data_IF_823782129313
#
_entry.id   IF_823782129313
#
_cell.length_a   1.000
_cell.length_b   1.000
_cell.length_c   1.000
_cell.angle_alpha   90.00
_cell.angle_beta   90.00
_cell.angle_gamma   90.00
#
_symmetry.space_group_name_H-M   'P 1'
#
loop_
_entity.id
_entity.type
_entity.pdbx_description
1 polymer ?
#
# COMPACT_ATOMS: atom_id res chain seq x y z
N UNK A 1 18.75 23.44 0.00
CA UNK A 1 19.74 22.32 -0.08
C UNK A 1 20.14 21.99 1.07
N UNK A 2 19.60 20.65 1.46
CA UNK A 2 20.33 20.14 2.62
C UNK A 2 21.75 19.33 2.24
N UNK A 3 23.03 19.63 3.03
CA UNK A 3 24.33 19.57 3.09
C UNK A 3 24.81 17.78 2.57
N UNK A 4 23.89 17.34 2.74
CA UNK A 4 24.40 15.53 3.46
C UNK A 4 24.19 14.66 2.42
N UNK A 5 23.91 15.40 0.78
CA UNK A 5 24.49 14.71 -0.33
C UNK A 5 23.70 13.75 -0.72
N UNK A 6 23.05 13.04 0.46
CA UNK A 6 21.63 11.22 0.68
C UNK A 6 20.95 11.54 -0.63
N UNK A 7 21.17 11.04 -2.46
CA UNK A 7 20.45 10.98 -3.22
C UNK A 7 19.06 10.18 -2.45
N UNK A 8 17.84 10.95 -2.60
CA UNK A 8 16.74 9.95 -2.54
C UNK A 8 16.59 8.71 -3.31
N UNK A 9 17.16 7.89 -3.41
CA UNK A 9 16.57 6.61 -3.75
C UNK A 9 15.31 7.36 -3.75
N UNK A 10 14.29 6.53 -5.26
CA UNK A 10 13.21 7.01 -5.05
C UNK A 10 12.02 5.57 -4.56
N UNK A 11 11.24 6.07 -3.22
CA UNK A 11 10.81 4.75 -2.57
C UNK A 11 9.77 4.49 -3.62
N UNK A 12 9.66 3.07 -3.28
CA UNK A 12 8.40 2.82 -3.76
C UNK A 12 6.84 3.53 -2.32
N UNK A 13 5.82 3.46 -3.22
CA UNK A 13 4.66 4.41 -2.48
C UNK A 13 3.65 3.21 -2.45
N UNK A 14 2.85 3.27 -1.17
CA UNK A 14 2.55 1.66 -0.62
C UNK A 14 0.87 2.08 -0.60
N UNK A 15 0.09 1.52 -0.62
CA UNK A 15 -1.41 1.90 -0.38
C UNK A 15 -1.82 0.30 0.07
N UNK A 16 -2.33 0.44 1.62
CA UNK A 16 -2.93 -0.73 2.49
C UNK A 16 -4.35 0.04 2.56
N UNK A 17 -5.48 -1.12 2.24
CA UNK A 17 -6.48 -0.55 2.71
C UNK A 17 -7.30 -1.89 3.22
N UNK A 18 -8.05 -1.81 3.94
CA UNK A 18 -8.40 -3.01 4.52
C UNK A 18 -10.70 -2.74 4.45
N UNK A 19 -11.13 -3.68 4.08
CA UNK A 19 -13.11 -3.36 4.02
C UNK A 19 -13.24 -3.80 5.37
N UNK A 20 -13.45 -2.80 6.40
CA UNK A 20 -13.44 -3.20 7.67
C UNK A 20 -15.20 -3.51 7.85
N UNK A 21 -16.00 -2.49 7.03
CA UNK A 21 -17.39 -2.94 6.78
C UNK A 21 -17.67 -4.42 6.32
N UNK A 22 -17.07 -4.98 5.79
CA UNK A 22 -17.62 -6.49 4.58
C UNK A 22 -18.06 -6.29 3.33
N UNK A 23 -19.04 -4.83 3.07
CA UNK A 23 -19.50 -4.96 1.52
C UNK A 23 -18.82 -4.64 0.72
N UNK A 24 -17.18 -5.36 0.58
CA UNK A 24 -16.47 -5.42 -0.74
C UNK A 24 -16.20 -4.10 -1.33
N UNK A 25 -16.19 -3.31 -0.34
CA UNK A 25 -16.17 -1.40 -0.60
C UNK A 25 -14.59 -1.23 0.34
N UNK A 26 -13.74 -0.28 -0.60
CA UNK A 26 -12.72 0.02 0.23
C UNK A 26 -12.68 1.74 0.34
N UNK A 27 -13.78 2.20 1.20
CA UNK A 27 -14.64 3.32 0.94
C UNK A 27 -14.65 4.14 1.79
N UNK A 28 -14.84 3.06 3.22
CA UNK A 28 -15.32 3.90 4.34
C UNK A 28 -13.61 4.61 5.28
N UNK A 29 -14.12 5.47 6.27
CA UNK A 29 -13.47 6.19 6.42
C UNK A 29 -11.38 5.88 7.22
N UNK A 30 -12.12 4.19 7.73
CA UNK A 30 -10.93 3.84 8.16
C UNK A 30 -10.68 2.48 7.77
N UNK A 31 -11.16 2.96 6.16
CA UNK A 31 -10.22 1.27 5.32
C UNK A 31 -9.06 1.49 4.97
N UNK A 32 -8.38 2.91 4.77
CA UNK A 32 -7.11 3.25 4.27
C UNK A 32 -6.45 3.54 5.55
N UNK A 33 -5.23 2.56 5.59
CA UNK A 33 -4.65 2.38 7.13
C UNK A 33 -3.19 2.56 6.74
N UNK A 34 -3.24 3.38 5.47
CA UNK A 34 -1.70 3.69 4.86
C UNK A 34 -0.74 4.22 6.10
N UNK A 35 -1.23 5.75 6.38
CA UNK A 35 -0.81 6.44 7.66
C UNK A 35 -0.39 5.58 8.64
N UNK A 36 -1.41 4.38 9.20
CA UNK A 36 -0.91 3.80 10.34
C UNK A 36 -0.41 2.49 10.13
N UNK A 37 0.55 2.50 9.06
CA UNK A 37 1.32 0.78 8.84
C UNK A 37 2.32 1.52 8.82
N UNK A 38 2.96 0.63 9.95
CA UNK A 38 4.50 0.56 10.73
C UNK A 38 5.37 -0.19 9.63
N UNK A 39 4.70 -1.32 8.70
CA UNK A 39 5.64 -2.23 8.06
C UNK A 39 4.85 -2.98 7.71
N UNK A 40 4.76 -3.94 6.57
CA UNK A 40 4.28 -5.11 6.23
C UNK A 40 5.55 -6.11 5.13
N UNK A 41 5.32 -7.12 5.43
CA UNK A 41 5.83 -8.23 4.19
C UNK A 41 4.68 -9.08 3.19
N UNK A 42 5.27 -8.80 2.02
CA UNK A 42 4.26 -9.76 1.05
C UNK A 42 5.36 -10.93 0.77
N UNK A 43 4.88 -12.05 0.59
CA UNK A 43 5.21 -13.53 0.16
C UNK A 43 4.14 -14.33 -0.64
N UNK A 44 4.84 -14.46 -1.90
CA UNK A 44 4.05 -14.98 -2.66
C UNK A 44 5.12 -15.88 -3.84
N UNK A 45 4.79 -17.20 -4.13
CA UNK A 45 5.68 -18.15 -4.56
C UNK A 45 5.00 -18.71 -6.04
N UNK A 46 5.56 -18.43 -7.02
CA UNK A 46 5.31 -19.32 -7.83
C UNK A 46 6.67 -20.02 -8.36
N UNK A 47 5.86 -21.38 -8.66
CA UNK A 47 7.68 -22.52 -8.91
C UNK A 47 7.04 -22.61 -10.66
N UNK A 48 7.74 -22.05 -11.50
CA UNK A 48 7.87 -22.18 -13.35
C UNK A 48 7.73 -23.87 -13.09
N UNK A 49 8.12 -24.32 -12.58
CA UNK A 49 8.91 -26.28 -13.21
C UNK A 49 7.60 -26.55 -13.11
N UNK A 50 7.10 -26.49 -11.73
CA UNK A 50 5.60 -27.79 -11.59
C UNK A 50 4.19 -26.54 -11.74
N UNK A 51 4.32 -25.76 -12.25
CA UNK A 51 2.87 -24.66 -12.25
C UNK A 51 2.45 -24.26 -10.86
N UNK A 52 3.30 -24.25 -10.29
CA UNK A 52 2.60 -24.55 -8.53
C UNK A 52 2.39 -23.14 -8.01
N UNK A 53 1.69 -22.61 -8.16
CA UNK A 53 1.52 -21.73 -7.26
C UNK A 53 0.66 -21.36 -5.67
N UNK A 54 1.46 -20.72 -4.94
CA UNK A 54 0.97 -20.69 -3.26
C UNK A 54 0.09 -19.15 -3.18
N UNK A 55 -0.80 -19.10 -2.29
CA UNK A 55 -1.44 -18.22 -1.88
C UNK A 55 -0.32 -17.22 -1.67
N UNK A 56 -0.57 -16.10 -2.10
CA UNK A 56 0.10 -14.72 -1.20
C UNK A 56 -0.17 -14.44 -0.15
N UNK A 57 0.53 -14.44 1.01
CA UNK A 57 0.50 -14.11 2.32
C UNK A 57 0.92 -12.84 2.18
N UNK A 58 0.17 -11.63 3.03
CA UNK A 58 0.22 -9.98 3.36
C UNK A 58 0.07 -10.38 5.27
N UNK A 59 1.31 -9.61 6.27
CA UNK A 59 1.67 -9.82 6.85
C UNK A 59 1.85 -8.11 7.54
N UNK A 60 0.75 -7.40 8.43
CA UNK A 60 1.12 -6.19 8.15
C UNK A 60 1.19 -5.54 9.72
N UNK A 61 1.50 -4.82 9.77
CA UNK A 61 2.17 -3.84 11.59
C UNK A 61 1.67 -2.41 11.63
N UNK A 62 0.24 -2.23 12.47
CA UNK A 62 -0.33 -0.88 12.60
C UNK A 62 -0.08 -0.16 13.94
N UNK A 63 0.10 0.72 13.94
CA UNK A 63 0.44 1.77 15.17
C UNK A 63 -0.99 1.72 15.59
N UNK A 64 -1.12 1.49 16.73
CA UNK A 64 -2.68 1.38 17.58
C UNK A 64 -2.16 1.81 19.11
N UNK A 65 -1.79 3.07 19.29
CA UNK A 65 -2.10 3.38 20.46
C UNK A 65 -3.16 4.24 21.26
N UNK A 66 -4.09 4.88 20.19
CA UNK A 66 -5.52 5.12 20.58
C UNK A 66 -6.04 3.95 20.78
N UNK A 67 -6.00 2.34 20.55
CA UNK A 67 -6.70 1.27 20.40
C UNK A 67 -7.75 1.39 19.77
N UNK A 68 -7.48 1.77 18.54
CA UNK A 68 -8.75 2.06 17.61
C UNK A 68 -8.65 0.85 16.70
N UNK A 69 -7.20 -0.25 16.91
CA UNK A 69 -7.56 -1.55 16.29
C UNK A 69 -7.78 -2.59 17.39
N UNK A 70 -8.29 -2.36 18.15
CA UNK A 70 -8.39 -3.36 18.98
C UNK A 70 -9.76 -3.80 19.52
N UNK A 71 -10.46 -4.74 19.09
CA UNK A 71 -11.27 -5.76 19.26
C UNK A 71 -12.41 -5.20 20.74
N UNK A 72 -11.44 -4.74 22.24
CA UNK A 72 -12.46 -4.87 22.85
C UNK A 72 -12.45 -3.11 23.14
N UNK A 73 -11.89 -2.42 22.33
CA UNK A 73 -12.29 -1.10 22.41
C UNK A 73 -13.63 -0.45 21.44
N UNK A 74 -14.94 -0.94 22.82
CA UNK A 74 -15.75 -0.70 22.09
C UNK A 74 -16.49 1.20 21.37
N UNK A 75 -15.56 1.89 22.07
CA UNK A 75 -15.50 2.85 22.02
C UNK A 75 -14.73 3.75 20.60
N UNK A 76 -14.47 2.75 19.79
CA UNK A 76 -13.59 2.61 18.43
C UNK A 76 -15.05 2.50 17.32
N UNK A 77 -15.03 3.50 16.51
CA UNK A 77 -15.37 3.47 15.06
C UNK A 77 -15.29 2.05 14.47
N UNK A 78 -14.62 1.57 14.44
CA UNK A 78 -14.12 -0.13 14.03
C UNK A 78 -14.56 -0.80 15.56
N UNK A 79 -14.73 -0.87 16.35
CA UNK A 79 -15.93 -1.74 17.45
C UNK A 79 -16.70 -2.61 16.85
N UNK A 80 -16.70 -4.37 16.91
CA UNK A 80 -17.08 -4.43 16.34
C UNK A 80 -17.20 -5.44 14.48
N UNK A 81 -16.58 -4.07 13.96
CA UNK A 81 -15.79 -4.87 12.65
C UNK A 81 -14.71 -5.19 12.58
N UNK A 82 -13.78 -5.02 13.70
CA UNK A 82 -12.32 -5.85 13.81
C UNK A 82 -13.07 -7.64 13.30
N UNK A 83 -13.46 -8.45 12.68
CA UNK A 83 -13.11 -9.56 12.58
C UNK A 83 -12.41 -10.10 11.53
N UNK A 84 -11.95 -11.78 12.00
CA UNK A 84 -10.89 -12.11 10.62
C UNK A 84 -12.06 -12.48 8.97
N UNK A 85 -11.25 -12.71 8.41
CA UNK A 85 -11.68 -12.84 7.03
C UNK A 85 -11.97 -11.48 6.10
N UNK A 86 -11.59 -10.21 6.36
CA UNK A 86 -11.94 -8.97 6.19
C UNK A 86 -11.12 -8.79 4.83
N UNK A 87 -11.31 -8.43 3.71
CA UNK A 87 -10.97 -8.26 3.06
C UNK A 87 -9.58 -7.04 2.66
N UNK A 88 -8.37 -7.23 2.29
CA UNK A 88 -7.04 -6.75 2.15
C UNK A 88 -6.70 -6.56 0.94
N UNK A 89 -6.58 -5.10 0.71
CA UNK A 89 -5.68 -4.45 -0.66
C UNK A 89 -4.31 -3.67 -0.18
N UNK A 90 -3.64 -4.70 -0.92
CA UNK A 90 -2.06 -3.63 -1.35
C UNK A 90 -1.66 -3.08 -2.34
N UNK A 91 -1.51 -2.41 -3.04
CA UNK A 91 -1.06 -1.50 -4.24
C UNK A 91 0.29 -0.72 -4.11
N UNK A 92 1.34 -1.20 -4.94
CA UNK A 92 2.47 -0.74 -5.13
C UNK A 92 2.55 0.30 -6.21
N UNK A 93 3.23 1.62 -5.91
CA UNK A 93 3.52 2.49 -7.06
C UNK A 93 5.02 2.59 -7.50
N UNK A 94 5.68 2.08 -8.14
CA UNK A 94 6.89 2.24 -8.09
C UNK A 94 7.51 3.63 -8.70
N UNK A 95 8.77 4.30 -8.57
CA UNK A 95 8.94 5.38 -9.51
C UNK A 95 9.51 4.56 -10.97
N UNK A 96 8.35 5.23 -12.09
CA UNK A 96 9.32 5.09 -13.26
C UNK A 96 9.93 5.89 -13.87
N UNK A 97 10.65 5.78 -14.88
CA UNK A 97 11.59 6.76 -15.02
C UNK A 97 11.15 6.80 -16.68
N UNK A 98 10.15 7.88 -17.36
CA UNK A 98 9.64 7.83 -18.51
C UNK A 98 10.76 8.77 -19.25
N UNK A 99 11.91 8.24 -20.21
CA UNK A 99 12.75 8.75 -21.13
C UNK A 99 11.86 8.88 -21.98
N UNK A 100 10.47 8.88 -22.79
CA UNK A 100 10.06 8.84 -23.96
C UNK A 100 9.56 10.02 -24.49
N UNK A 101 10.59 10.56 -25.35
CA UNK A 101 10.10 11.70 -26.57
C UNK A 101 11.04 12.80 -25.88
N UNK A 102 12.29 12.84 -25.08
CA UNK A 102 12.84 14.25 -25.17
C UNK A 102 14.58 13.81 -25.69
N UNK A 103 15.09 14.01 -26.74
CA UNK A 103 17.02 13.95 -26.88
C UNK A 103 17.09 15.35 -25.81
N UNK A 104 18.24 15.47 -25.75
CA UNK A 104 18.98 16.31 -24.52
C UNK A 104 18.64 16.32 -22.97
N UNK A 105 17.91 15.43 -22.32
CA UNK A 105 17.96 14.98 -21.28
C UNK A 105 18.73 14.30 -20.28
N UNK A 106 19.82 15.70 -19.40
CA UNK A 106 20.93 15.97 -18.26
C UNK A 106 20.34 14.98 -17.19
N UNK A 107 20.44 13.39 -17.21
CA UNK A 107 20.57 12.21 -16.28
C UNK A 107 20.86 13.22 -15.02
N UNK A 108 22.10 13.69 -14.77
CA UNK A 108 22.32 13.88 -13.25
C UNK A 108 21.20 15.01 -12.64
N UNK A 109 20.64 15.52 -13.06
CA UNK A 109 19.17 16.33 -12.39
C UNK A 109 18.19 15.74 -12.43
N UNK A 110 17.60 14.86 -12.89
CA UNK A 110 16.16 13.97 -13.58
C UNK A 110 15.89 13.62 -11.69
N UNK A 111 14.95 14.28 -11.41
CA UNK A 111 14.23 13.33 -10.60
C UNK A 111 13.34 12.33 -11.14
N UNK A 112 13.20 10.93 -11.21
CA UNK A 112 12.12 10.25 -11.10
C UNK A 112 10.94 10.46 -11.13
N UNK A 113 10.02 10.39 -12.30
CA UNK A 113 8.35 10.40 -12.38
C UNK A 113 7.69 9.80 -11.28
N UNK A 114 7.58 10.20 -9.78
CA UNK A 114 6.67 9.68 -9.40
C UNK A 114 5.19 10.64 -10.40
N UNK A 115 4.07 8.93 -10.70
CA UNK A 115 3.15 10.20 -11.18
C UNK A 115 2.68 10.67 -10.12
N UNK A 116 2.57 12.29 -10.39
CA UNK A 116 2.03 13.18 -9.34
C UNK A 116 0.31 13.42 -9.59
N UNK A 117 0.32 12.81 -11.20
CA UNK A 117 -1.40 12.69 -11.47
C UNK A 117 -1.76 11.30 -10.81
N UNK A 118 -0.94 10.32 -10.10
CA UNK A 118 -1.38 9.11 -9.86
C UNK A 118 -1.76 9.10 -8.61
N UNK A 119 -3.42 9.78 -8.80
CA UNK A 119 -4.67 9.40 -8.12
C UNK A 119 -4.99 7.56 -7.79
N UNK A 120 -4.77 7.04 -6.52
CA UNK A 120 -5.17 5.82 -6.27
C UNK A 120 -6.71 5.73 -6.32
N UNK A 121 -7.01 4.83 -7.38
CA UNK A 121 -8.66 4.44 -7.07
C UNK A 121 -9.34 3.14 -6.46
N UNK A 122 -10.23 3.66 -5.59
CA UNK A 122 -10.33 2.26 -4.61
C UNK A 122 -10.71 1.25 -5.66
N UNK A 123 -10.30 -0.11 -5.29
CA UNK A 123 -10.64 -1.15 -6.00
C UNK A 123 -12.87 -1.16 -5.80
N UNK A 124 -13.22 -1.91 -7.27
CA UNK A 124 -14.51 -1.93 -7.17
C UNK A 124 -14.56 -3.55 -6.25
N UNK A 125 -15.89 -3.83 -6.13
CA UNK A 125 -16.30 -5.15 -5.55
C UNK A 125 -16.18 -6.27 -6.12
N UNK A 126 -15.44 -6.43 -7.41
CA UNK A 126 -15.16 -7.25 -8.39
C UNK A 126 -14.19 -8.16 -8.19
N UNK A 127 -13.51 -8.83 -6.94
CA UNK A 127 -12.29 -9.78 -6.79
C UNK A 127 -13.11 -11.35 -6.05
#
# INVERSE_FOLDING_TARGET
>A
MDTTGRRRVSEAKWKLMVDWGGEGKFSGDDDDITAATLGFSLRHLRDLGSEYIDAARLDIRLANADHKYSPPNGKSDLSGNLEPGRKVWLRAAFPCDMFAGVADTILDNHAPDYGESYVWSSPSSDF
#
